data_IF_238251234611
#
_entry.id   IF_238251234611
#
_cell.length_a   1.000
_cell.length_b   1.000
_cell.length_c   1.000
_cell.angle_alpha   90.00
_cell.angle_beta   90.00
_cell.angle_gamma   90.00
#
_symmetry.space_group_name_H-M   'P 1'
#
loop_
_entity.id
_entity.type
_entity.pdbx_description
1 polymer ?
#
# COMPACT_ATOMS: atom_id res chain seq x y z
N UNK A 1 21.95 -29.66 7.28
CA UNK A 1 20.13 -29.44 6.72
C UNK A 1 19.71 -28.75 7.33
N UNK A 2 19.27 -29.05 9.02
CA UNK A 2 18.25 -28.54 9.56
C UNK A 2 18.59 -26.97 9.87
N UNK A 3 20.08 -26.61 9.72
CA UNK A 3 20.43 -24.86 9.57
C UNK A 3 20.09 -23.90 8.33
N UNK A 4 20.00 -25.08 7.26
CA UNK A 4 19.42 -24.11 5.86
C UNK A 4 18.30 -24.27 5.62
N UNK A 5 17.30 -25.04 6.53
CA UNK A 5 15.68 -25.23 6.45
C UNK A 5 15.35 -23.78 7.39
N UNK A 6 16.19 -23.47 8.68
CA UNK A 6 15.72 -22.42 9.26
C UNK A 6 16.19 -21.05 8.95
N UNK A 7 17.19 -21.15 8.02
CA UNK A 7 17.57 -20.02 7.42
C UNK A 7 16.52 -19.42 5.84
N UNK A 8 15.95 -20.82 5.68
CA UNK A 8 14.71 -20.17 4.63
C UNK A 8 13.84 -19.59 5.09
N UNK A 9 13.27 -20.67 5.94
CA UNK A 9 12.18 -20.38 7.01
C UNK A 9 12.10 -18.98 7.78
N UNK A 10 13.30 -18.45 7.98
CA UNK A 10 13.40 -16.73 8.38
C UNK A 10 13.06 -15.75 7.04
N UNK A 11 13.85 -16.15 5.85
CA UNK A 11 13.47 -15.26 4.86
C UNK A 11 12.05 -14.95 4.80
N UNK A 12 11.62 -16.20 4.22
CA UNK A 12 10.09 -16.78 3.50
C UNK A 12 9.08 -15.78 4.98
N UNK A 13 9.68 -16.23 6.01
CA UNK A 13 8.81 -15.42 7.16
C UNK A 13 8.66 -13.73 7.02
N UNK A 14 10.06 -13.43 7.02
CA UNK A 14 10.22 -12.02 6.92
C UNK A 14 9.50 -11.15 5.01
N UNK A 15 9.50 -12.40 4.19
CA UNK A 15 9.04 -11.84 3.11
C UNK A 15 7.08 -11.41 3.55
N UNK A 16 6.87 -12.47 3.89
CA UNK A 16 5.43 -12.43 4.47
C UNK A 16 4.72 -11.21 5.31
N UNK A 17 6.21 -10.98 5.88
CA UNK A 17 5.53 -9.86 7.11
C UNK A 17 5.66 -8.40 6.50
N UNK A 18 6.55 -8.54 5.78
CA UNK A 18 6.64 -7.60 4.47
C UNK A 18 5.11 -7.12 3.39
N UNK A 19 5.34 -8.42 3.15
CA UNK A 19 3.70 -8.61 2.32
C UNK A 19 2.34 -7.80 3.10
N UNK A 20 2.27 -8.36 4.31
CA UNK A 20 1.50 -7.94 5.25
C UNK A 20 1.15 -6.61 5.63
N UNK A 21 2.74 -5.85 5.87
CA UNK A 21 2.68 -4.54 6.13
C UNK A 21 1.85 -3.83 4.61
N UNK A 22 2.40 -3.98 3.46
CA UNK A 22 2.05 -3.62 2.27
C UNK A 22 0.39 -3.47 1.79
N UNK A 23 -0.53 -4.59 2.40
CA UNK A 23 -1.70 -4.93 2.06
C UNK A 23 -2.65 -4.16 3.37
N UNK A 24 -1.98 -3.84 4.07
CA UNK A 24 -2.46 -3.08 5.31
C UNK A 24 -2.41 -1.61 4.84
N UNK A 25 -1.30 -1.38 4.34
CA UNK A 25 -0.65 -0.17 4.30
C UNK A 25 -2.35 0.44 2.64
N UNK A 26 -2.21 -0.78 1.74
CA UNK A 26 -3.15 0.14 0.80
C UNK A 26 -4.71 -0.44 1.49
N UNK A 27 -4.88 -1.44 2.38
CA UNK A 27 -5.88 -1.26 3.21
C UNK A 27 -6.53 0.38 3.82
N UNK A 28 -5.78 0.77 4.47
CA UNK A 28 -5.66 2.12 5.07
C UNK A 28 -5.59 3.33 3.98
N UNK A 29 -5.29 3.69 2.72
CA UNK A 29 -4.66 4.37 1.97
C UNK A 29 -6.43 4.23 1.28
N UNK A 30 -7.07 2.77 0.49
CA UNK A 30 -8.19 3.04 0.45
C UNK A 30 -9.45 3.20 0.77
N UNK A 31 -9.32 2.46 2.69
CA UNK A 31 -10.07 3.68 3.32
C UNK A 31 -10.04 4.84 3.84
N UNK A 32 -9.05 5.91 3.57
CA UNK A 32 -8.79 7.28 3.87
C UNK A 32 -9.41 7.62 2.62
N UNK A 33 -9.42 7.44 1.36
CA UNK A 33 -9.83 7.79 0.18
C UNK A 33 -11.48 7.77 -0.10
N UNK A 34 -12.10 6.66 0.36
CA UNK A 34 -13.19 5.95 0.36
C UNK A 34 -14.24 7.17 1.80
N UNK A 35 -13.45 7.34 2.96
CA UNK A 35 -13.93 8.16 4.32
C UNK A 35 -14.15 9.41 2.96
N UNK A 36 -13.20 10.26 2.93
CA UNK A 36 -13.22 11.74 2.36
C UNK A 36 -14.39 11.67 1.05
N UNK A 37 -14.16 11.03 0.86
CA UNK A 37 -15.01 11.05 -1.21
C UNK A 37 -16.67 10.65 -0.21
N UNK A 38 -16.49 10.47 0.40
CA UNK A 38 -17.90 9.87 1.16
C UNK A 38 -18.20 11.71 1.91
N UNK A 39 -17.44 12.00 2.79
CA UNK A 39 -17.79 13.11 3.06
C UNK A 39 -18.04 14.68 2.34
N UNK A 40 -17.59 14.23 0.85
CA UNK A 40 -17.90 15.35 0.20
C UNK A 40 -18.99 14.82 -1.00
N UNK A 41 -19.77 13.45 -0.71
CA UNK A 41 -20.64 13.08 -1.13
C UNK A 41 -21.82 13.94 -0.37
N UNK A 42 -21.62 14.25 1.28
CA UNK A 42 -22.06 14.43 1.88
C UNK A 42 -22.52 15.72 2.24
N UNK A 43 -21.30 16.62 1.64
CA UNK A 43 -21.85 18.04 1.28
C UNK A 43 -22.73 18.31 0.34
N UNK A 44 -22.91 17.54 -0.85
CA UNK A 44 -24.24 17.70 -1.97
C UNK A 44 -24.10 16.44 -2.36
N UNK A 45 -25.91 16.61 -1.48
CA UNK A 45 -26.61 15.24 -1.70
C UNK A 45 -27.35 14.77 -2.71
N UNK A 46 -27.09 15.87 -4.34
CA UNK A 46 -27.37 15.98 -5.64
C UNK A 46 -26.54 15.04 -6.34
N UNK A 47 -25.27 15.04 -5.50
CA UNK A 47 -24.24 14.30 -6.44
C UNK A 47 -24.54 12.38 -5.98
N UNK A 48 -24.44 11.82 -6.90
CA UNK A 48 -24.63 10.52 -7.50
C UNK A 48 -22.85 9.75 -6.87
N UNK A 49 -22.86 8.84 -6.90
CA UNK A 49 -21.17 8.36 -6.84
C UNK A 49 -20.82 8.17 -8.13
N UNK A 50 -19.88 9.00 -8.17
CA UNK A 50 -19.34 8.67 -9.86
C UNK A 50 -17.81 8.21 -9.66
N UNK A 51 -17.55 6.81 -10.67
CA UNK A 51 -16.18 6.60 -10.59
C UNK A 51 -15.45 7.99 -11.11
N UNK A 52 -15.74 8.35 -12.60
CA UNK A 52 -15.19 8.99 -13.11
C UNK A 52 -14.40 10.31 -12.09
N UNK A 53 -15.16 10.77 -11.24
CA UNK A 53 -15.06 12.10 -10.29
C UNK A 53 -13.98 11.85 -9.04
N UNK A 54 -14.04 10.44 -8.82
CA UNK A 54 -13.16 10.10 -7.84
C UNK A 54 -11.97 9.77 -8.30
N UNK A 55 -11.41 9.57 -9.78
CA UNK A 55 -10.38 9.62 -10.16
C UNK A 55 -9.98 10.75 -10.31
N UNK A 56 -11.03 11.82 -10.88
CA UNK A 56 -10.14 13.20 -11.30
C UNK A 56 -9.89 14.19 -10.29
N UNK A 57 -10.15 13.61 -9.19
CA UNK A 57 -10.08 14.31 -8.17
C UNK A 57 -8.72 14.32 -7.36
N UNK A 58 -8.05 15.64 -7.60
CA UNK A 58 -6.45 16.06 -6.78
C UNK A 58 -5.87 14.75 -5.89
N UNK A 59 -6.74 14.54 -5.08
CA UNK A 59 -6.73 14.13 -3.64
C UNK A 59 -6.32 12.23 -3.87
N UNK A 60 -7.07 11.97 -4.92
CA UNK A 60 -6.92 10.51 -5.48
C UNK A 60 -5.62 10.26 -5.73
N UNK A 61 -4.64 11.48 -6.76
CA UNK A 61 -3.84 11.64 -7.17
C UNK A 61 -2.55 11.99 -6.45
N UNK A 62 -2.81 12.29 -5.14
CA UNK A 62 -2.25 12.65 -3.91
C UNK A 62 -1.79 10.84 -3.28
N UNK A 63 -3.02 10.63 -3.12
CA UNK A 63 -2.93 9.04 -2.44
C UNK A 63 -2.30 7.97 -3.32
N UNK A 64 -2.22 8.38 -4.37
CA UNK A 64 -1.62 7.77 -5.88
C UNK A 64 -0.19 7.75 -6.06
N UNK A 65 0.51 8.82 -5.71
CA UNK A 65 1.71 9.34 -5.44
C UNK A 65 2.38 8.75 -3.99
N UNK A 66 1.73 9.05 -2.91
CA UNK A 66 2.31 8.32 -1.74
C UNK A 66 2.26 6.58 -1.96
N UNK A 67 1.10 6.37 -2.53
CA UNK A 67 1.48 4.98 -2.94
C UNK A 67 2.61 4.65 -3.73
N UNK A 68 3.03 4.90 -4.26
CA UNK A 68 3.68 4.70 -5.69
C UNK A 68 5.55 4.95 -4.64
N UNK A 69 5.28 5.72 -3.85
CA UNK A 69 6.53 6.30 -3.26
C UNK A 69 6.90 5.10 -2.29
N UNK A 70 5.84 4.80 -1.46
CA UNK A 70 5.47 3.68 -0.45
C UNK A 70 6.11 2.23 -1.21
N UNK A 71 5.69 2.20 -2.40
CA UNK A 71 6.02 0.75 -2.72
C UNK A 71 7.53 0.76 -3.20
N UNK A 72 8.15 1.64 -3.99
CA UNK A 72 9.42 2.17 -4.35
C UNK A 72 10.21 1.95 -3.11
N UNK A 73 10.17 2.71 -2.21
CA UNK A 73 10.20 2.44 -0.89
C UNK A 73 10.68 1.07 -0.43
N UNK A 74 9.72 0.11 -0.10
CA UNK A 74 9.46 -1.39 0.19
C UNK A 74 10.47 -1.95 -0.53
N UNK A 75 10.00 -1.85 -2.24
CA UNK A 75 11.10 -2.39 -3.16
C UNK A 75 12.57 -1.91 -2.55
N UNK A 76 13.05 -0.63 -2.62
CA UNK A 76 14.56 -0.26 -2.00
C UNK A 76 14.97 -1.07 -0.96
N UNK A 77 14.22 -1.36 0.41
CA UNK A 77 14.05 -2.21 1.22
C UNK A 77 14.61 -3.86 1.01
N UNK A 78 13.93 -4.24 0.00
CA UNK A 78 14.06 -5.88 -0.50
C UNK A 78 15.27 -5.40 -0.84
N UNK A 79 15.47 -4.41 -1.93
CA UNK A 79 16.88 -5.12 -2.72
C UNK A 79 18.03 -4.79 -1.82
N UNK A 80 18.04 -3.79 -1.09
CA UNK A 80 19.31 -3.80 0.05
C UNK A 80 18.93 -4.90 1.02
N UNK A 81 18.36 -5.17 1.70
CA UNK A 81 18.57 -6.35 2.36
C UNK A 81 19.14 -7.76 1.57
N UNK A 82 18.82 -7.87 0.03
CA UNK A 82 19.14 -8.97 -0.75
C UNK A 82 20.69 -8.81 -1.07
N UNK A 83 21.46 -7.40 -1.36
CA UNK A 83 22.50 -7.15 -1.88
C UNK A 83 23.42 -7.71 -0.21
N UNK A 84 22.76 -7.23 1.45
CA UNK A 84 22.99 -7.46 2.47
C UNK A 84 23.33 -9.17 2.95
N UNK A 85 22.56 -9.68 2.23
CA UNK A 85 22.77 -11.22 2.55
C UNK A 85 23.78 -11.77 1.50
N UNK A 86 24.42 -11.07 0.27
CA UNK A 86 25.36 -11.82 -0.58
C UNK A 86 26.41 -11.07 -0.40
#
# INVERSE_FOLDING_TARGET
>A
MKSIIDSFAKEEQAILIVALFLLIYVGIMINVMVREYRTYLDDYPMYHFSLGDFIRRGRFYICLILGVVFITFVCLVVSLMAISIQ
#
